data_IF_383315372053
#
_entry.id   IF_383315372053
#
_cell.length_a   1.000
_cell.length_b   1.000
_cell.length_c   1.000
_cell.angle_alpha   90.00
_cell.angle_beta   90.00
_cell.angle_gamma   90.00
#
_symmetry.space_group_name_H-M   'P 1'
#
loop_
_entity.id
_entity.type
_entity.pdbx_description
1 polymer ?
#
# COMPACT_ATOMS: atom_id res chain seq x y z
N UNK A 1 -4.96 18.41 -2.23
CA UNK A 1 -3.69 18.26 -1.50
C UNK A 1 -2.80 17.43 -2.38
N UNK A 2 -1.46 18.02 -3.09
CA UNK A 2 -1.36 17.60 -4.33
C UNK A 2 -0.39 16.38 -4.13
N UNK A 3 -0.37 15.14 -4.94
CA UNK A 3 0.23 14.15 -4.32
C UNK A 3 1.89 14.60 -4.16
N UNK A 4 2.32 15.80 -4.92
CA UNK A 4 3.68 16.07 -4.85
C UNK A 4 4.28 16.39 -3.50
N UNK A 5 3.20 17.03 -2.46
CA UNK A 5 3.44 17.45 -1.01
C UNK A 5 4.04 16.13 -0.62
N UNK A 6 2.83 15.31 -0.81
CA UNK A 6 3.22 13.64 0.13
C UNK A 6 4.91 13.24 -0.89
N UNK A 7 5.02 13.26 -1.30
CA UNK A 7 6.15 12.81 -1.74
C UNK A 7 7.50 13.62 -1.10
N UNK A 8 7.25 14.95 -1.15
CA UNK A 8 8.18 15.65 -0.59
C UNK A 8 8.73 15.78 0.76
N UNK A 9 7.67 15.26 0.97
CA UNK A 9 7.44 15.22 2.65
C UNK A 9 8.38 13.89 2.89
N UNK A 10 7.79 12.99 2.30
CA UNK A 10 8.49 10.87 2.43
C UNK A 10 9.66 11.23 1.93
N UNK A 11 10.34 12.06 0.96
CA UNK A 11 11.74 12.13 0.48
C UNK A 11 12.46 13.26 1.73
N UNK A 12 11.70 13.77 2.30
CA UNK A 12 12.37 14.89 3.41
C UNK A 12 12.18 13.77 4.78
N UNK A 13 11.67 12.93 5.31
CA UNK A 13 11.76 12.75 5.96
C UNK A 13 13.10 10.98 5.68
N UNK A 14 12.73 10.45 4.49
CA UNK A 14 13.99 9.04 4.13
C UNK A 14 15.33 9.69 4.34
N UNK A 15 15.69 11.27 3.66
CA UNK A 15 16.74 11.73 3.85
C UNK A 15 17.89 11.98 5.52
N UNK A 16 16.53 11.45 6.46
CA UNK A 16 16.94 11.70 7.93
C UNK A 16 17.62 10.09 7.67
N UNK A 17 17.85 9.53 7.05
CA UNK A 17 18.19 7.88 7.70
C UNK A 17 17.22 7.39 8.75
N UNK A 18 16.06 7.13 8.67
CA UNK A 18 15.34 6.71 9.79
C UNK A 18 15.16 5.45 10.36
N UNK A 19 16.86 4.74 9.90
CA UNK A 19 16.78 3.41 10.76
C UNK A 19 18.28 3.59 11.18
N UNK A 20 18.67 2.54 11.72
CA UNK A 20 19.90 2.43 12.07
C UNK A 20 19.87 0.33 12.10
N UNK A 21 21.05 -0.02 11.57
CA UNK A 21 21.30 -1.39 11.25
C UNK A 21 22.44 -1.95 12.60
N UNK A 22 22.26 -3.16 13.14
CA UNK A 22 23.12 -3.73 14.10
C UNK A 22 23.27 -4.84 13.45
N UNK A 23 24.52 -5.25 13.74
CA UNK A 23 24.78 -6.37 12.69
C UNK A 23 25.30 -7.47 14.04
N UNK A 24 25.00 -8.45 14.23
CA UNK A 24 25.30 -9.49 15.12
C UNK A 24 25.89 -11.37 14.50
N UNK A 25 26.96 -11.34 14.98
CA UNK A 25 27.36 -12.12 14.37
C UNK A 25 28.04 -13.51 15.69
N UNK A 26 27.32 -14.87 15.20
CA UNK A 26 27.89 -16.16 16.12
C UNK A 26 29.05 -17.28 15.18
N UNK A 27 29.71 -17.52 15.92
CA UNK A 27 30.72 -18.46 14.86
C UNK A 27 30.95 -20.00 15.70
N UNK A 28 30.20 -20.84 15.39
CA UNK A 28 30.86 -22.21 15.54
C UNK A 28 31.33 -23.04 14.35
N UNK A 29 32.46 -23.33 14.88
CA UNK A 29 33.55 -23.89 14.09
C UNK A 29 33.78 -23.22 12.34
N UNK A 30 33.20 -23.89 11.72
CA UNK A 30 33.28 -23.32 10.38
C UNK A 30 32.22 -22.21 10.12
N UNK A 31 30.92 -22.66 11.08
CA UNK A 31 29.92 -21.94 10.57
C UNK A 31 29.39 -20.72 11.19
N UNK A 32 29.16 -19.41 10.21
CA UNK A 32 29.27 -18.15 11.03
C UNK A 32 27.48 -18.08 10.72
N UNK A 33 27.30 -17.34 12.02
CA UNK A 33 25.46 -17.00 11.80
C UNK A 33 25.21 -15.61 11.68
N UNK A 34 24.92 -14.82 11.01
CA UNK A 34 25.22 -13.16 10.43
C UNK A 34 23.36 -12.73 10.60
N UNK A 35 23.46 -12.45 11.52
CA UNK A 35 22.13 -11.21 11.55
C UNK A 35 22.17 -10.03 11.48
N UNK A 36 21.13 -9.19 10.40
CA UNK A 36 21.47 -7.93 10.27
C UNK A 36 19.91 -7.33 11.07
N UNK A 37 20.26 -6.48 11.99
CA UNK A 37 18.91 -6.18 12.71
C UNK A 37 18.60 -4.33 12.28
N UNK A 38 17.54 -3.75 11.98
CA UNK A 38 17.09 -2.76 11.73
C UNK A 38 16.14 -2.16 12.94
N UNK A 39 16.49 -1.18 13.54
CA UNK A 39 15.72 -0.34 14.80
C UNK A 39 15.72 1.10 13.39
N UNK A 40 14.18 1.65 14.03
CA UNK A 40 13.75 2.83 13.55
C UNK A 40 14.05 3.93 14.86
N UNK A 41 14.78 4.83 14.47
CA UNK A 41 15.64 5.93 15.07
C UNK A 41 14.33 7.30 15.42
N UNK A 42 13.60 7.27 13.93
CA UNK A 42 13.12 8.35 14.64
C UNK A 42 10.99 8.06 13.55
N UNK A 43 10.18 8.13 13.77
CA UNK A 43 8.83 7.92 13.41
C UNK A 43 8.64 8.85 12.12
N UNK A 44 8.15 8.32 11.33
CA UNK A 44 7.33 9.10 10.24
C UNK A 44 6.12 10.53 10.58
N UNK A 45 6.92 11.45 10.36
CA UNK A 45 5.59 12.77 10.66
C UNK A 45 4.50 12.06 10.58
N UNK A 46 3.58 12.76 11.59
CA UNK A 46 2.30 12.04 11.88
C UNK A 46 1.16 12.88 10.37
N UNK A 47 1.45 13.82 10.29
CA UNK A 47 0.63 14.76 9.18
C UNK A 47 0.96 13.61 8.01
N UNK A 48 1.72 12.96 7.72
CA UNK A 48 1.82 12.07 6.35
C UNK A 48 0.35 11.00 6.34
N UNK A 49 0.05 10.52 7.55
CA UNK A 49 -1.14 10.19 7.89
C UNK A 49 -2.52 10.91 7.38
N UNK A 50 -2.52 11.96 8.03
CA UNK A 50 -3.18 13.02 7.60
C UNK A 50 -3.66 13.62 6.14
N UNK A 51 -2.36 13.89 5.36
CA UNK A 51 -2.43 13.70 4.01
C UNK A 51 -3.15 12.96 3.22
N UNK A 52 -2.75 11.43 3.76
CA UNK A 52 -3.24 10.50 2.91
C UNK A 52 -4.88 9.98 2.90
N UNK A 53 -5.16 10.38 4.33
CA UNK A 53 -6.76 10.40 4.49
C UNK A 53 -7.76 11.52 3.76
N UNK A 54 -6.65 12.90 3.94
CA UNK A 54 -7.69 13.58 3.18
C UNK A 54 -7.53 13.46 1.26
N UNK A 55 -6.42 12.50 0.63
CA UNK A 55 -6.52 12.17 -0.23
C UNK A 55 -7.27 10.99 -0.54
N UNK A 56 -7.78 9.76 0.32
CA UNK A 56 -8.13 9.06 0.30
C UNK A 56 -9.49 9.75 0.07
N UNK A 57 -10.73 10.68 0.81
CA UNK A 57 -11.76 11.12 0.98
C UNK A 57 -11.53 11.85 -0.58
N UNK A 58 -10.99 12.40 -0.95
CA UNK A 58 -11.31 13.19 -2.12
C UNK A 58 -10.90 12.32 -3.58
N UNK A 59 -10.34 11.12 -3.30
CA UNK A 59 -10.52 10.43 -4.52
C UNK A 59 -11.56 9.51 -4.50
N UNK A 60 -12.11 8.96 -3.42
CA UNK A 60 -13.29 8.21 -3.01
C UNK A 60 -14.55 8.88 -3.55
N UNK A 61 -14.43 10.31 -3.32
CA UNK A 61 -15.81 11.56 -3.26
C UNK A 61 -15.75 11.49 -4.73
N UNK A 62 -14.71 11.38 -5.57
CA UNK A 62 -14.59 11.36 -7.07
C UNK A 62 -15.51 10.42 -7.65
N UNK A 63 -15.28 9.04 -7.13
CA UNK A 63 -16.19 8.19 -8.37
C UNK A 63 -17.89 8.13 -7.71
N UNK A 64 -17.43 8.43 -5.90
CA UNK A 64 -19.47 8.85 -5.79
C UNK A 64 -19.94 9.68 -6.51
N UNK A 65 -19.85 10.87 -7.01
CA UNK A 65 -19.86 11.80 -7.93
C UNK A 65 -20.01 11.23 -9.15
N UNK A 66 -19.13 10.51 -9.35
CA UNK A 66 -19.62 9.49 -11.15
C UNK A 66 -20.75 8.89 -11.04
N UNK A 67 -21.18 8.26 -9.97
CA UNK A 67 -22.70 7.56 -9.54
C UNK A 67 -23.52 8.49 -9.70
N UNK A 68 -23.19 9.31 -8.79
CA UNK A 68 -24.17 10.33 -8.36
C UNK A 68 -25.44 11.50 -10.01
N UNK A 69 -24.12 11.97 -10.94
CA UNK A 69 -24.59 12.91 -11.77
C UNK A 69 -24.98 11.51 -12.72
N UNK A 70 -24.48 10.24 -12.74
CA UNK A 70 -24.99 9.16 -13.93
C UNK A 70 -26.56 8.96 -13.23
N UNK A 71 -27.09 8.59 -12.26
CA UNK A 71 -28.06 8.73 -11.62
C UNK A 71 -28.68 9.67 -11.68
N UNK A 72 -28.60 10.97 -11.20
CA UNK A 72 -29.11 12.12 -11.59
C UNK A 72 -29.56 12.62 -12.94
N UNK A 73 -28.78 12.59 -13.96
CA UNK A 73 -29.50 12.71 -15.50
C UNK A 73 -29.94 11.41 -15.92
N UNK A 74 -29.57 10.02 -15.93
CA UNK A 74 -30.87 8.93 -16.20
C UNK A 74 -32.33 9.03 -15.76
N UNK A 75 -32.46 9.90 -14.28
CA UNK A 75 -33.84 9.77 -13.28
C UNK A 75 -34.19 11.05 -13.66
N UNK A 76 -33.53 12.21 -13.97
CA UNK A 76 -34.06 13.50 -13.84
C UNK A 76 -34.35 14.06 -12.17
N UNK A 77 -33.71 12.98 -11.19
CA UNK A 77 -34.06 13.53 -9.75
C UNK A 77 -32.94 14.30 -9.44
N UNK A 78 -32.77 15.66 -9.09
CA UNK A 78 -32.07 16.89 -8.68
C UNK A 78 -31.40 16.33 -7.00
N UNK A 79 -31.53 15.72 -6.59
CA UNK A 79 -30.94 15.10 -4.81
C UNK A 79 -30.64 13.45 -4.91
N UNK A 80 -30.46 12.71 -6.29
CA UNK A 80 -29.66 11.41 -5.76
C UNK A 80 -29.11 10.72 -4.37
N UNK A 81 -29.01 11.82 -3.55
CA UNK A 81 -28.09 11.94 -1.85
C UNK A 81 -28.19 10.30 -1.73
N UNK A 82 -28.63 9.08 -2.02
CA UNK A 82 -28.26 8.17 -1.22
C UNK A 82 -27.39 7.12 -2.49
N UNK A 83 -26.82 7.28 -3.71
CA UNK A 83 -25.95 6.49 -4.30
C UNK A 83 -24.67 6.92 -4.09
N UNK A 84 -24.16 5.96 -4.46
CA UNK A 84 -22.53 5.71 -4.22
C UNK A 84 -22.14 4.60 -4.99
N UNK A 85 -20.59 5.02 -5.50
CA UNK A 85 -20.00 3.76 -6.07
C UNK A 85 -19.88 2.32 -5.12
N UNK A 86 -20.15 1.60 -5.77
CA UNK A 86 -20.29 0.58 -4.68
C UNK A 86 -18.90 0.14 -4.71
N UNK A 87 -17.73 -0.76 -3.77
CA UNK A 87 -16.61 -1.06 -3.81
C UNK A 87 -16.92 -2.78 -2.38
N UNK A 88 -16.88 -3.81 -3.73
CA UNK A 88 -17.66 -4.64 -2.55
C UNK A 88 -16.52 -6.02 -3.00
N UNK A 89 -15.51 -6.48 -1.85
CA UNK A 89 -15.24 -7.69 -1.68
C UNK A 89 -15.21 -8.92 -1.43
N UNK A 90 -16.73 -9.17 -1.16
CA UNK A 90 -17.63 -10.45 -1.16
C UNK A 90 -18.53 -10.15 -2.15
N UNK A 91 -18.58 -11.22 -2.96
CA UNK A 91 -19.57 -11.08 -4.22
C UNK A 91 -21.15 -11.12 -3.78
N UNK A 92 -20.63 -12.09 -2.61
CA UNK A 92 -22.93 -12.49 -2.42
C UNK A 92 -23.12 -11.30 -1.52
N UNK A 93 -22.47 -10.33 -1.53
CA UNK A 93 -23.08 -8.99 -0.77
C UNK A 93 -23.60 -7.76 -1.97
N UNK A 94 -22.77 -8.22 -2.82
CA UNK A 94 -23.20 -7.01 -4.56
C UNK A 94 -24.33 -6.91 -4.60
N UNK A 95 -25.25 -7.78 -5.00
CA UNK A 95 -26.43 -7.77 -5.34
C UNK A 95 -27.35 -6.83 -4.45
N UNK A 96 -27.25 -7.09 -3.28
CA UNK A 96 -28.08 -5.65 -2.22
C UNK A 96 -27.27 -3.95 -2.06
N UNK A 97 -25.90 -4.35 -2.58
CA UNK A 97 -25.23 -2.93 -2.61
C UNK A 97 -25.87 -2.45 -3.94
N UNK A 98 -26.03 -3.20 -4.91
CA UNK A 98 -25.87 -2.70 -6.10
C UNK A 98 -27.81 -2.04 -6.08
N UNK A 99 -28.13 -2.86 -5.58
CA UNK A 99 -29.83 -1.87 -5.17
C UNK A 99 -30.40 -0.73 -4.30
N UNK A 100 -28.81 -0.79 -3.68
CA UNK A 100 -29.16 0.35 -2.27
C UNK A 100 -28.16 1.91 -2.94
N UNK A 101 -26.73 1.23 -3.46
CA UNK A 101 -26.26 2.24 -3.87
C UNK A 101 -26.10 2.91 -5.16
N UNK A 102 -26.52 2.02 -6.57
CA UNK A 102 -26.93 2.38 -7.73
C UNK A 102 -28.69 2.40 -8.12
N UNK A 103 -29.64 3.20 -6.90
CA UNK A 103 -30.80 3.12 -7.40
C UNK A 103 -30.78 3.84 -9.00
N UNK A 104 -31.30 3.57 -10.09
CA UNK A 104 -31.76 4.74 -11.22
C UNK A 104 -30.96 4.20 -12.03
N UNK A 105 -29.50 3.93 -11.58
CA UNK A 105 -28.42 3.64 -12.70
C UNK A 105 -29.18 3.10 -13.83
N UNK A 106 -28.47 3.35 -14.94
CA UNK A 106 -28.75 2.75 -16.49
C UNK A 106 -28.95 1.38 -16.76
N UNK A 107 -29.46 0.82 -16.95
CA UNK A 107 -29.30 -0.53 -17.01
C UNK A 107 -28.14 -1.25 -17.71
N UNK A 108 -27.06 -0.21 -18.74
CA UNK A 108 -26.12 -0.43 -19.42
C UNK A 108 -25.13 -0.56 -18.49
N UNK A 109 -24.91 0.40 -17.48
CA UNK A 109 -23.79 0.42 -16.55
C UNK A 109 -23.58 -0.60 -15.56
N UNK A 110 -24.73 -1.08 -14.75
CA UNK A 110 -24.82 -1.76 -13.96
C UNK A 110 -23.80 -3.30 -14.20
N UNK A 111 -23.34 -3.56 -15.71
CA UNK A 111 -22.69 -4.81 -15.88
C UNK A 111 -20.96 -4.08 -15.65
N UNK A 112 -20.95 -2.89 -16.07
CA UNK A 112 -19.49 -2.14 -15.61
C UNK A 112 -19.67 -2.17 -14.35
N UNK A 113 -20.18 -1.64 -13.50
CA UNK A 113 -19.78 -1.74 -12.30
C UNK A 113 -19.26 -2.67 -11.60
N UNK A 114 -20.12 -3.69 -11.90
CA UNK A 114 -19.89 -5.21 -11.44
C UNK A 114 -18.70 -5.17 -11.88
N UNK A 115 -18.47 -4.80 -13.19
CA UNK A 115 -16.81 -5.70 -13.63
C UNK A 115 -15.88 -4.73 -12.58
N UNK A 116 -15.97 -3.90 -12.27
CA UNK A 116 -14.99 -3.28 -11.73
C UNK A 116 -14.74 -3.18 -9.81
N UNK A 117 -15.38 -4.56 -9.62
CA UNK A 117 -15.95 -5.03 -8.04
C UNK A 117 -14.09 -5.56 -7.76
N UNK A 118 -13.71 -5.63 -6.86
CA UNK A 118 -12.52 -6.44 -5.74
C UNK A 118 -13.11 -7.54 -6.00
N UNK A 119 -14.42 -8.14 -5.41
CA UNK A 119 -14.74 -9.42 -5.35
C UNK A 119 -14.01 -10.43 -6.63
N UNK A 120 -13.61 -9.61 -8.07
CA UNK A 120 -13.24 -10.53 -9.26
C UNK A 120 -11.74 -11.23 -8.86
N UNK A 121 -11.21 -10.29 -8.00
CA UNK A 121 -9.74 -10.94 -7.46
C UNK A 121 -10.04 -11.78 -6.65
N UNK A 122 -10.83 -12.36 -6.56
CA UNK A 122 -10.93 -13.55 -5.51
C UNK A 122 -10.18 -13.75 -3.75
N UNK A 123 -8.89 -14.54 -3.99
CA UNK A 123 -8.14 -13.99 -2.68
C UNK A 123 -7.68 -12.77 -2.51
N UNK A 124 -7.13 -12.17 -3.51
CA UNK A 124 -6.49 -11.19 -3.50
C UNK A 124 -8.00 -9.59 -3.69
N UNK A 125 -8.77 -9.59 -3.20
CA UNK A 125 -9.62 -8.93 -3.42
C UNK A 125 -9.95 -7.49 -2.25
N UNK A 126 -8.81 -8.19 -1.31
CA UNK A 126 -8.50 -6.87 0.20
C UNK A 126 -7.48 -5.97 -0.93
N UNK A 127 -6.28 -6.78 -1.58
CA UNK A 127 -5.25 -6.05 -2.09
C UNK A 127 -5.77 -5.27 -3.39
N UNK A 128 -7.00 -5.26 -3.78
CA UNK A 128 -7.24 -4.66 -4.97
C UNK A 128 -7.39 -3.13 -4.82
N UNK A 129 -6.68 -2.36 -5.74
CA UNK A 129 -6.40 -0.77 -5.57
C UNK A 129 -8.08 -0.12 -5.43
N UNK A 130 -9.39 -0.30 -5.45
CA UNK A 130 -10.57 0.03 -4.90
C UNK A 130 -11.07 -0.32 -3.49
N UNK A 131 -10.23 -1.03 -3.52
CA UNK A 131 -10.60 -2.47 -1.50
C UNK A 131 -9.77 -1.33 -0.70
N UNK A 132 -8.61 -0.86 -1.41
CA UNK A 132 -7.90 -0.37 -0.56
C UNK A 132 -8.02 0.55 -0.01
N UNK A 133 -8.71 1.62 -1.51
CA UNK A 133 -9.05 2.77 -1.34
C UNK A 133 -10.02 3.09 -0.07
N UNK A 134 -10.90 2.47 -0.30
CA UNK A 134 -12.19 2.14 0.56
C UNK A 134 -11.98 1.84 2.11
N UNK A 135 -10.43 1.06 2.25
CA UNK A 135 -10.29 1.11 3.36
C UNK A 135 -9.55 1.93 4.22
N UNK A 136 -8.67 2.37 3.54
CA UNK A 136 -8.20 3.74 4.39
C UNK A 136 -9.45 5.15 4.18
N UNK A 137 -9.56 5.19 3.34
CA UNK A 137 -11.66 6.13 3.48
C UNK A 137 -12.04 5.89 4.43
N UNK A 138 -12.44 4.99 5.00
CA UNK A 138 -13.41 4.03 6.11
C UNK A 138 -12.57 4.69 7.27
N UNK A 139 -11.35 4.16 7.18
CA UNK A 139 -10.48 4.37 8.59
C UNK A 139 -10.64 5.91 9.01
N UNK A 140 -10.31 6.28 8.00
CA UNK A 140 -10.04 8.32 8.11
C UNK A 140 -11.44 8.93 8.76
N UNK A 141 -12.68 8.09 8.32
CA UNK A 141 -13.80 8.46 9.06
C UNK A 141 -14.15 8.10 10.00
N UNK A 142 -13.52 7.02 10.08
CA UNK A 142 -13.67 6.73 11.86
C UNK A 142 -12.81 7.03 12.76
N UNK A 143 -11.61 8.50 12.38
CA UNK A 143 -11.13 9.13 13.23
C UNK A 143 -10.08 8.06 13.40
N UNK A 144 -9.59 6.85 13.07
CA UNK A 144 -8.57 6.41 12.80
C UNK A 144 -7.18 6.89 12.76
N UNK A 145 -6.69 7.32 13.74
CA UNK A 145 -5.03 8.22 12.87
C UNK A 145 -4.74 6.74 12.10
N UNK A 146 -4.15 7.18 10.43
CA UNK A 146 -3.29 6.96 9.93
C UNK A 146 -1.96 6.78 10.33
N UNK A 147 -1.48 5.86 10.91
CA UNK A 147 0.09 5.93 11.26
C UNK A 147 0.58 5.47 10.39
N UNK A 148 1.75 6.37 9.92
CA UNK A 148 2.96 5.90 8.88
C UNK A 148 3.47 5.29 9.64
N UNK A 149 4.60 4.58 9.14
CA UNK A 149 6.12 3.55 9.40
C UNK A 149 7.09 3.42 8.52
N UNK A 150 7.93 3.11 8.97
CA UNK A 150 9.26 3.30 7.89
C UNK A 150 9.04 1.93 7.68
N UNK A 151 8.90 1.45 6.16
CA UNK A 151 9.17 0.27 5.58
C UNK A 151 10.73 0.12 4.94
N UNK A 152 10.76 -1.67 4.59
CA UNK A 152 11.88 -1.72 3.87
C UNK A 152 11.20 -2.42 2.85
N UNK A 153 11.07 -1.39 1.69
CA UNK A 153 10.16 -1.94 0.35
C UNK A 153 11.21 -3.08 0.19
N UNK A 154 12.10 -3.30 -0.02
CA UNK A 154 13.40 -4.37 -0.73
C UNK A 154 14.83 -4.24 -0.10
N UNK A 155 15.36 -5.26 0.07
CA UNK A 155 16.29 -6.13 0.20
C UNK A 155 17.48 -6.70 -0.77
N UNK A 156 18.80 -5.92 -1.38
CA UNK A 156 19.27 -7.36 -2.03
C UNK A 156 20.64 -7.25 -0.97
N UNK A 157 21.32 -8.71 -0.92
CA UNK A 157 22.29 -9.18 -0.72
C UNK A 157 23.49 -9.26 -1.41
N UNK A 158 24.78 -9.06 -1.43
CA UNK A 158 26.16 -8.91 -2.41
C UNK A 158 27.06 -9.33 -1.75
N UNK A 159 27.47 -10.73 -1.91
CA UNK A 159 28.37 -11.61 -1.01
C UNK A 159 29.93 -11.33 -2.05
N UNK A 160 30.84 -11.27 -1.03
CA UNK A 160 32.35 -11.21 -2.16
C UNK A 160 33.36 -11.29 -1.25
N UNK A 161 34.49 -12.06 -2.02
CA UNK A 161 35.54 -12.08 -0.68
C UNK A 161 36.59 -13.34 -1.78
N UNK A 162 37.78 -13.71 -0.83
CA UNK A 162 38.43 -15.08 -1.20
C UNK A 162 38.08 -16.17 -0.32
N UNK A 163 37.72 -15.69 0.69
CA UNK A 163 37.39 -17.28 1.50
C UNK A 163 36.30 -17.90 1.22
N UNK A 164 36.67 -19.34 1.11
CA UNK A 164 35.47 -19.94 0.58
C UNK A 164 34.33 -19.97 1.18
N UNK A 165 32.90 -20.33 0.64
CA UNK A 165 31.59 -20.21 1.17
C UNK A 165 30.69 -20.79 1.01
N UNK A 166 29.71 -21.54 1.61
CA UNK A 166 28.79 -22.53 1.87
C UNK A 166 27.65 -21.62 2.20
N UNK A 167 26.92 -21.43 1.25
CA UNK A 167 25.57 -20.76 2.01
C UNK A 167 24.70 -21.69 2.57
N UNK A 168 24.11 -21.76 3.95
CA UNK A 168 23.32 -22.98 4.14
C UNK A 168 21.95 -22.54 4.30
N UNK A 169 21.96 -21.30 5.05
CA UNK A 169 20.72 -20.35 5.44
C UNK A 169 20.73 -18.87 4.30
N UNK A 170 20.08 -18.35 4.24
CA UNK A 170 19.65 -16.96 3.23
C UNK A 170 18.51 -16.18 3.61
N UNK A 171 17.64 -15.76 4.23
CA UNK A 171 16.18 -15.33 4.89
C UNK A 171 16.34 -13.79 4.29
N UNK A 172 15.69 -12.89 3.97
CA UNK A 172 15.52 -11.42 3.76
C UNK A 172 14.26 -11.25 4.33
N UNK A 173 14.11 -10.54 5.12
CA UNK A 173 12.43 -10.21 5.73
C UNK A 173 12.07 -8.64 6.03
N UNK A 174 12.09 -7.59 4.27
CA UNK A 174 11.52 -6.67 4.08
C UNK A 174 10.25 -6.66 4.71
N UNK A 175 9.79 -5.52 5.56
CA UNK A 175 8.73 -4.52 5.69
C UNK A 175 8.93 -3.82 6.81
N UNK A 176 7.45 -3.83 7.29
CA UNK A 176 7.35 -2.51 8.19
C UNK A 176 8.49 -2.61 9.72
N UNK A 177 9.65 -1.41 9.86
CA UNK A 177 10.33 -2.02 11.29
C UNK A 177 9.68 -1.17 12.44
N UNK A 178 8.78 -2.45 12.79
CA UNK A 178 8.51 -2.12 14.16
C UNK A 178 9.46 -2.15 15.81
N UNK A 179 10.00 -1.48 16.07
CA UNK A 179 11.17 -1.90 17.06
C UNK A 179 12.24 -2.29 16.56
N UNK A 180 12.92 -3.60 16.79
CA UNK A 180 13.60 -4.66 16.10
C UNK A 180 13.27 -5.40 14.84
N UNK A 181 13.56 -5.49 13.91
CA UNK A 181 13.26 -5.92 12.71
C UNK A 181 14.57 -7.23 12.10
N UNK A 182 14.45 -8.36 11.89
CA UNK A 182 15.98 -8.86 11.73
C UNK A 182 15.17 -9.14 9.81
N UNK A 183 16.18 -8.43 9.37
CA UNK A 183 16.39 -7.99 8.13
C UNK A 183 17.35 -9.11 7.34
N UNK A 184 18.09 -9.61 7.65
CA UNK A 184 19.02 -10.56 7.36
C UNK A 184 18.96 -11.99 8.15
N UNK A 185 18.91 -13.03 8.00
CA UNK A 185 19.50 -13.98 8.87
C UNK A 185 20.21 -15.27 7.79
N UNK A 186 21.53 -14.97 8.29
CA UNK A 186 22.38 -15.80 7.33
C UNK A 186 22.91 -17.18 7.76
N UNK A 187 23.48 -18.13 7.52
CA UNK A 187 23.99 -19.08 7.77
C UNK A 187 25.10 -19.28 6.86
N UNK A 188 26.44 -19.29 7.15
CA UNK A 188 26.99 -19.29 6.17
C UNK A 188 28.01 -20.29 6.44
N UNK A 189 29.15 -21.75 5.57
CA UNK A 189 30.15 -22.23 6.21
C UNK A 189 31.29 -21.44 5.93
N UNK A 190 32.93 -21.08 6.31
CA UNK A 190 33.78 -20.31 5.80
C UNK A 190 34.72 -21.05 6.02
N UNK A 191 35.84 -20.99 5.40
CA UNK A 191 37.16 -21.24 6.15
C UNK A 191 38.20 -20.00 6.72
N UNK A 192 37.22 -19.11 6.45
CA UNK A 192 37.64 -18.23 7.28
C UNK A 192 37.12 -16.38 7.03
N UNK A 193 37.79 -15.46 7.33
CA UNK A 193 37.19 -13.88 7.51
C UNK A 193 37.22 -13.21 6.13
N UNK A 194 38.07 -13.50 5.01
CA UNK A 194 37.69 -12.56 3.96
C UNK A 194 37.54 -12.73 3.38
N UNK A 195 35.72 -12.20 3.55
CA UNK A 195 34.17 -12.10 2.70
C UNK A 195 33.69 -10.73 3.65
N UNK A 196 32.83 -10.09 2.25
CA UNK A 196 32.14 -9.01 2.83
C UNK A 196 30.80 -9.45 2.66
N UNK A 197 30.05 -9.34 3.41
CA UNK A 197 28.27 -9.02 3.17
C UNK A 197 27.53 -7.40 2.75
N UNK A 198 27.28 -6.77 1.77
CA UNK A 198 26.60 -5.80 1.90
C UNK A 198 25.36 -6.31 1.02
N UNK A 199 24.25 -5.08 2.13
CA UNK A 199 22.93 -4.94 2.05
C UNK A 199 22.95 -3.66 1.31
N UNK A 200 22.05 -3.88 0.42
CA UNK A 200 21.07 -2.53 -0.50
C UNK A 200 19.81 -2.69 0.06
N UNK A 201 19.28 -1.79 0.60
CA UNK A 201 18.09 -1.22 1.34
C UNK A 201 17.43 -0.42 0.23
N UNK A 202 16.06 -0.55 0.46
CA UNK A 202 14.96 0.53 -0.21
C UNK A 202 14.26 1.08 0.70
N UNK A 203 14.38 1.70 1.05
CA UNK A 203 13.51 2.74 2.16
C UNK A 203 12.50 2.85 1.82
N UNK A 204 10.99 2.94 2.25
CA UNK A 204 9.77 3.56 2.12
C UNK A 204 8.93 3.88 3.24
N UNK A 205 7.80 4.75 2.90
CA UNK A 205 6.86 4.82 4.00
C UNK A 205 5.56 3.78 4.04
N UNK A 206 5.06 3.50 4.28
CA UNK A 206 3.82 2.52 4.61
C UNK A 206 2.87 2.92 5.55
N UNK A 207 1.64 2.37 5.42
CA UNK A 207 0.50 2.60 6.40
C UNK A 207 0.35 1.78 7.28
N UNK A 208 0.34 1.60 8.72
CA UNK A 208 0.13 0.40 9.69
C UNK A 208 -1.03 -0.51 9.08
N UNK A 209 -0.96 -1.80 8.61
CA UNK A 209 -1.40 -2.46 8.26
C UNK A 209 -1.63 -2.72 6.83
N UNK A 210 -1.15 -2.05 5.91
CA UNK A 210 -1.12 -2.16 4.62
C UNK A 210 0.48 -2.09 4.41
N UNK A 211 0.78 -3.11 3.84
CA UNK A 211 2.01 -3.37 2.86
C UNK A 211 2.31 -3.01 1.60
N UNK A 212 2.30 -1.71 1.82
CA UNK A 212 2.81 -1.09 -0.07
C UNK A 212 3.28 0.21 0.53
N UNK A 213 4.22 0.74 -0.38
CA UNK A 213 4.77 2.18 0.07
C UNK A 213 3.52 3.37 -0.44
N UNK A 214 3.31 4.50 0.88
CA UNK A 214 1.94 4.83 0.41
C UNK A 214 2.12 5.62 -0.88
N UNK A 215 3.44 6.23 -1.60
CA UNK A 215 3.26 6.92 -3.03
C UNK A 215 2.34 5.98 -3.70
N UNK A 216 3.68 4.53 -3.84
CA UNK A 216 2.80 3.83 -4.98
C UNK A 216 1.84 3.25 -4.90
N UNK A 217 1.08 3.16 -3.61
CA UNK A 217 -0.34 2.96 -3.72
C UNK A 217 -1.02 4.36 -3.77
N UNK A 218 -0.85 5.05 -3.71
CA UNK A 218 -1.62 6.71 -4.14
C UNK A 218 -1.40 6.89 -5.54
N UNK A 219 -0.53 6.59 -6.18
CA UNK A 219 -0.35 6.50 -7.69
C UNK A 219 -1.28 5.24 -8.51
N UNK A 220 -0.94 4.63 -7.84
CA UNK A 220 -2.11 3.16 -8.72
C UNK A 220 -3.37 3.50 -8.22
N UNK A 221 -3.95 3.79 -6.91
CA UNK A 221 -5.32 4.22 -6.74
C UNK A 221 -5.86 5.14 -7.53
N UNK A 222 -5.26 6.67 -7.91
CA UNK A 222 -5.62 7.77 -8.55
C UNK A 222 -5.19 7.19 -10.06
N UNK A 223 -4.57 6.65 -10.46
CA UNK A 223 -4.59 6.10 -12.06
C UNK A 223 -5.80 5.01 -12.57
N UNK A 224 -6.30 4.36 -11.83
CA UNK A 224 -7.42 3.41 -11.53
C UNK A 224 -8.53 3.86 -11.48
N UNK A 225 -8.72 5.32 -10.72
CA UNK A 225 -9.92 5.82 -10.56
C UNK A 225 -9.79 6.97 -11.55
N UNK A 226 -8.76 7.62 -11.97
CA UNK A 226 -9.02 8.55 -13.47
C UNK A 226 -9.50 7.36 -14.35
N UNK A 227 -8.98 6.56 -14.92
CA UNK A 227 -9.37 5.66 -15.41
C UNK A 227 -10.82 5.32 -15.50
N UNK A 228 -11.75 4.91 -14.71
CA UNK A 228 -12.86 4.91 -14.39
C UNK A 228 -13.30 5.89 -14.36
N UNK A 229 -13.34 7.39 -13.98
CA UNK A 229 -13.91 8.34 -14.26
C UNK A 229 -13.94 8.95 -15.73
N UNK A 230 -13.10 8.93 -16.64
CA UNK A 230 -12.76 8.99 -17.80
C UNK A 230 -13.79 8.35 -18.98
N UNK A 231 -13.39 6.64 -18.28
CA UNK A 231 -14.55 5.87 -19.29
C UNK A 231 -16.60 6.58 -18.83
N UNK A 232 -16.41 6.82 -17.79
CA UNK A 232 -17.97 7.74 -17.62
C UNK A 232 -17.98 8.43 -17.75
N UNK A 233 -17.09 9.34 -18.02
CA UNK A 233 -17.44 11.11 -18.50
C UNK A 233 -18.41 11.17 -19.65
N UNK A 234 -18.06 10.59 -21.06
CA UNK A 234 -19.24 10.52 -22.09
C UNK A 234 -20.77 10.49 -21.88
N UNK A 235 -20.92 9.56 -20.93
CA UNK A 235 -22.48 9.70 -20.00
C UNK A 235 -22.90 10.89 -19.17
N UNK A 236 -21.59 11.48 -18.61
CA UNK A 236 -21.87 12.72 -17.93
C UNK A 236 -21.90 14.13 -19.05
N UNK A 237 -21.70 14.31 -19.87
CA UNK A 237 -21.60 15.37 -20.79
C UNK A 237 -23.26 15.46 -21.18
#
# INVERSE_FOLDING_TARGET
MHLDDLEGRIDAYLRTQPIQIREQHDRDGVTRHIQWIATTSNEPPAELGLIVGDWAQNVRAALDYTVYELVRRETGDDDPRWTQFPIIVDEARYAGQEQTRLPGAPAWSLPVFRGLQPFSDGADAAYHPLAVLADVSNRDKHRLLHTAATEIAGSQARVSGTSMLAIRRLAQNPGIVEGERVLLDAMIDTDGDNFQIELNLRLAVALEGIEAPINALAAVITDEVAAIVEWFTPALD
#
